data_IF_457060647273
#
_entry.id   IF_457060647273
#
_cell.length_a   1.000
_cell.length_b   1.000
_cell.length_c   1.000
_cell.angle_alpha   90.00
_cell.angle_beta   90.00
_cell.angle_gamma   90.00
#
_symmetry.space_group_name_H-M   'P 1'
#
loop_
_entity.id
_entity.type
_entity.pdbx_description
1 polymer ?
#
# COMPACT_ATOMS: atom_id res chain seq x y z
N UNK A 1 3.76 32.08 -17.41
CA UNK A 1 4.24 31.60 -16.28
C UNK A 1 4.17 30.38 -15.01
N UNK A 2 2.89 31.30 -14.61
CA UNK A 2 2.77 29.89 -13.62
C UNK A 2 2.23 28.26 -13.70
N UNK A 3 1.67 27.97 -14.99
CA UNK A 3 1.70 26.76 -15.32
C UNK A 3 3.00 26.13 -16.20
N UNK A 4 3.92 27.17 -16.68
CA UNK A 4 5.65 26.07 -16.48
C UNK A 4 6.19 25.65 -15.51
N UNK A 5 6.17 26.93 -14.83
CA UNK A 5 6.47 26.10 -13.18
C UNK A 5 6.25 25.26 -12.33
N UNK A 6 5.29 24.70 -12.73
CA UNK A 6 4.55 23.67 -11.95
C UNK A 6 4.66 22.23 -13.11
N UNK A 7 5.03 22.67 -14.27
CA UNK A 7 5.35 21.71 -15.13
C UNK A 7 6.55 21.49 -14.70
N UNK A 8 7.79 22.58 -14.77
CA UNK A 8 9.21 21.91 -14.75
C UNK A 8 9.63 21.24 -12.99
N UNK A 9 8.52 21.79 -11.76
CA UNK A 9 8.90 20.96 -10.89
C UNK A 9 8.26 19.24 -10.68
N UNK A 10 6.86 19.10 -11.45
CA UNK A 10 6.61 17.90 -11.73
C UNK A 10 7.63 17.12 -12.23
N UNK A 11 8.16 17.61 -13.00
CA UNK A 11 9.10 16.68 -14.22
C UNK A 11 10.40 16.46 -13.36
N UNK A 12 10.79 17.35 -12.09
CA UNK A 12 11.63 16.97 -11.33
C UNK A 12 11.46 16.31 -10.40
N UNK A 13 10.64 15.73 -9.89
CA UNK A 13 9.71 14.79 -8.67
C UNK A 13 9.84 13.59 -9.27
N UNK A 14 9.14 13.37 -10.16
CA UNK A 14 9.49 11.84 -11.12
C UNK A 14 10.93 11.91 -11.31
N UNK A 15 11.56 12.42 -12.21
CA UNK A 15 12.98 12.07 -12.39
C UNK A 15 13.76 11.72 -11.20
N UNK A 16 13.65 13.02 -9.36
CA UNK A 16 14.11 12.57 -8.79
C UNK A 16 13.89 11.16 -7.93
N UNK A 17 12.63 10.65 -8.14
CA UNK A 17 12.75 9.27 -7.75
C UNK A 17 13.08 7.85 -8.46
N UNK A 18 13.08 8.14 -9.86
CA UNK A 18 14.08 7.49 -10.79
C UNK A 18 15.68 7.78 -10.79
N UNK A 19 16.03 8.86 -10.73
CA UNK A 19 17.51 9.30 -10.60
C UNK A 19 18.00 8.82 -8.76
N UNK A 20 17.31 8.68 -7.74
CA UNK A 20 16.97 7.93 -6.70
C UNK A 20 17.37 6.12 -6.98
N UNK A 21 16.82 6.31 -7.87
CA UNK A 21 16.42 4.81 -7.85
C UNK A 21 17.76 4.42 -8.88
N UNK A 22 18.65 5.28 -9.77
CA UNK A 22 19.53 5.06 -10.74
C UNK A 22 20.74 5.08 -9.95
N UNK A 23 20.73 6.13 -9.21
CA UNK A 23 22.29 6.77 -8.21
C UNK A 23 22.54 5.73 -7.05
N UNK A 24 21.44 4.90 -6.95
CA UNK A 24 21.67 3.55 -5.83
C UNK A 24 22.11 2.49 -6.79
N UNK A 25 22.31 3.04 -8.23
CA UNK A 25 22.65 1.97 -9.42
C UNK A 25 24.09 2.36 -9.51
N UNK A 26 24.83 2.99 -9.75
CA UNK A 26 26.36 3.45 -10.12
C UNK A 26 26.89 3.06 -8.89
N UNK A 27 27.90 1.97 -8.80
CA UNK A 27 28.80 1.53 -7.86
C UNK A 27 29.07 2.50 -6.74
N UNK A 28 28.91 2.42 -5.12
CA UNK A 28 29.56 2.81 -4.46
C UNK A 28 30.66 3.38 -4.37
N UNK A 29 31.49 4.29 -4.58
CA UNK A 29 32.54 5.06 -3.55
C UNK A 29 31.68 5.65 -3.43
N UNK A 30 32.54 5.37 -1.60
CA UNK A 30 31.82 5.61 -0.38
C UNK A 30 31.34 7.45 -0.56
N UNK A 31 29.99 7.77 -0.36
CA UNK A 31 29.40 8.94 -0.59
C UNK A 31 30.03 10.05 0.42
N UNK A 32 30.60 11.37 -0.09
CA UNK A 32 31.13 11.91 0.72
C UNK A 32 30.10 12.48 1.62
N UNK A 33 30.19 13.04 2.59
CA UNK A 33 29.37 13.10 4.16
C UNK A 33 28.16 13.90 3.72
N UNK A 34 28.21 15.08 2.57
CA UNK A 34 27.21 15.17 1.98
C UNK A 34 26.29 14.99 1.15
N UNK A 35 26.71 13.90 0.29
CA UNK A 35 25.35 13.24 -0.23
C UNK A 35 24.55 12.37 0.66
N UNK A 36 25.39 11.43 1.87
CA UNK A 36 24.78 10.85 2.70
C UNK A 36 23.58 11.37 3.55
N UNK A 37 24.21 12.73 4.12
CA UNK A 37 23.43 13.92 4.88
C UNK A 37 21.93 14.21 3.41
N UNK A 38 22.26 14.60 2.41
CA UNK A 38 21.30 14.52 1.15
C UNK A 38 20.66 13.26 1.54
N UNK A 39 20.47 12.61 1.04
CA UNK A 39 19.90 10.93 1.22
C UNK A 39 19.29 11.15 2.46
N UNK A 40 19.95 11.48 3.15
CA UNK A 40 19.26 11.39 5.31
C UNK A 40 17.99 11.89 5.17
N UNK A 41 18.06 13.77 4.56
CA UNK A 41 16.79 14.58 4.45
C UNK A 41 15.90 14.01 3.48
N UNK A 42 15.98 13.63 1.98
CA UNK A 42 15.24 12.99 1.09
C UNK A 42 14.49 11.55 2.49
N UNK A 43 15.04 10.82 2.90
CA UNK A 43 14.31 9.88 3.72
C UNK A 43 13.48 10.31 4.85
N UNK A 44 13.65 11.55 5.11
CA UNK A 44 13.37 12.17 6.41
C UNK A 44 11.87 12.53 5.68
N UNK A 45 12.62 13.39 4.56
CA UNK A 45 11.38 14.27 3.68
C UNK A 45 10.02 12.94 3.14
N UNK A 46 10.88 11.84 2.72
CA UNK A 46 9.62 10.44 2.07
C UNK A 46 8.89 9.89 3.44
N UNK A 47 9.07 9.80 4.47
CA UNK A 47 9.11 9.53 5.59
C UNK A 47 7.81 10.49 6.30
N UNK A 48 7.86 11.58 6.07
CA UNK A 48 6.95 12.93 6.71
C UNK A 48 5.67 12.77 5.20
N UNK A 49 5.95 12.77 4.42
CA UNK A 49 4.98 12.85 3.56
C UNK A 49 4.11 11.46 3.20
N UNK A 50 4.96 10.71 3.37
CA UNK A 50 4.24 9.39 3.69
C UNK A 50 3.01 9.38 5.10
N UNK A 51 3.95 9.99 5.93
CA UNK A 51 2.99 9.60 7.69
C UNK A 51 1.55 10.75 7.31
N UNK A 52 1.94 12.00 6.80
CA UNK A 52 1.20 12.90 6.60
C UNK A 52 0.02 12.75 5.74
N UNK A 53 0.49 12.10 4.52
CA UNK A 53 -0.45 11.39 3.36
C UNK A 53 -1.47 10.69 4.07
N UNK A 54 -0.91 9.56 4.79
CA UNK A 54 -1.77 8.49 5.19
C UNK A 54 -2.39 8.70 6.32
N UNK A 55 -2.17 9.36 7.16
CA UNK A 55 -3.27 10.47 8.53
C UNK A 55 -4.12 11.05 7.54
N UNK A 56 -3.83 11.94 6.09
CA UNK A 56 -5.31 12.74 5.69
C UNK A 56 -6.47 11.56 5.21
N UNK A 57 -5.71 10.53 4.87
CA UNK A 57 -7.05 9.19 4.37
C UNK A 57 -7.14 8.19 4.98
N UNK A 58 -6.53 8.02 6.12
CA UNK A 58 -7.19 7.50 7.45
C UNK A 58 -8.28 7.06 8.08
N UNK A 59 -9.44 8.44 8.03
CA UNK A 59 -10.34 7.75 7.91
C UNK A 59 -11.29 6.82 6.76
N UNK A 60 -10.72 7.41 5.07
CA UNK A 60 -11.09 6.26 4.76
C UNK A 60 -10.47 4.57 4.54
N UNK A 61 -9.33 4.88 4.93
CA UNK A 61 -8.69 3.52 5.63
C UNK A 61 -9.46 2.79 6.49
N UNK A 62 -9.81 3.46 7.69
CA UNK A 62 -10.88 2.97 8.73
C UNK A 62 -11.82 2.25 8.26
N UNK A 63 -12.90 3.22 7.35
CA UNK A 63 -13.39 2.48 6.62
C UNK A 63 -13.76 1.23 5.54
N UNK A 64 -12.85 1.47 5.46
CA UNK A 64 -12.64 0.51 4.14
C UNK A 64 -12.22 -0.73 4.77
N UNK A 65 -11.23 -1.01 5.71
CA UNK A 65 -11.76 -2.42 6.67
C UNK A 65 -12.48 -2.55 7.18
N UNK A 66 -13.21 -2.04 7.83
CA UNK A 66 -14.42 -2.14 8.43
C UNK A 66 -15.88 -2.24 7.93
N UNK A 67 -15.86 -1.43 6.65
CA UNK A 67 -16.61 -2.58 5.57
C UNK A 67 -15.91 -3.98 4.81
N UNK A 68 -14.89 -4.37 4.97
CA UNK A 68 -14.63 -5.45 4.63
C UNK A 68 -14.93 -6.67 5.70
N UNK A 69 -14.57 -6.42 6.84
CA UNK A 69 -14.83 -7.29 7.85
C UNK A 69 -16.02 -7.62 8.91
N UNK A 70 -16.87 -6.44 8.65
CA UNK A 70 -18.33 -6.81 9.26
C UNK A 70 -18.99 -7.74 8.71
N UNK A 71 -20.19 -7.66 10.10
CA UNK A 71 -20.61 -9.20 10.01
C UNK A 71 -21.96 -8.83 9.04
N UNK A 72 -22.63 -10.17 8.11
CA UNK A 72 -23.39 -10.32 7.12
C UNK A 72 -24.42 -10.20 7.66
N UNK A 73 -24.83 -10.44 9.51
CA UNK A 73 -26.00 -10.49 10.09
C UNK A 73 -26.30 -9.05 10.42
N UNK A 74 -25.40 -8.44 10.69
CA UNK A 74 -25.28 -7.41 11.38
C UNK A 74 -24.60 -5.97 10.77
N UNK A 75 -25.33 -5.06 9.33
CA UNK A 75 -24.86 -4.45 8.84
C UNK A 75 -24.84 -3.18 9.63
N UNK A 76 -23.61 -2.62 9.91
CA UNK A 76 -23.45 -0.82 10.51
C UNK A 76 -23.16 -0.37 9.70
N UNK A 77 -22.28 -0.31 8.41
CA UNK A 77 -21.68 0.83 7.61
C UNK A 77 -22.36 0.16 6.20
N UNK A 78 -23.11 1.06 5.95
CA UNK A 78 -23.59 0.82 4.48
C UNK A 78 -23.16 1.88 3.44
N UNK A 79 -22.23 2.08 2.67
CA UNK A 79 -21.52 2.83 2.00
C UNK A 79 -20.53 4.15 2.63
N UNK A 80 -19.81 4.28 1.49
CA UNK A 80 -18.91 5.56 2.19
C UNK A 80 -19.48 6.90 3.17
N UNK A 81 -20.27 7.70 2.86
CA UNK A 81 -20.57 8.34 3.07
C UNK A 81 -21.38 8.35 5.21
N UNK A 82 -22.65 7.32 4.82
CA UNK A 82 -22.72 6.92 5.77
C UNK A 82 -21.83 6.00 7.10
N UNK A 83 -21.19 5.31 6.10
CA UNK A 83 -20.08 5.12 7.61
C UNK A 83 -19.29 5.59 7.70
N UNK A 84 -18.56 6.88 7.41
CA UNK A 84 -18.14 7.79 8.26
C UNK A 84 -19.21 8.87 9.10
N UNK A 85 -19.62 8.76 8.79
CA UNK A 85 -21.15 10.28 10.09
C UNK A 85 -21.57 8.77 10.78
N UNK A 86 -21.45 7.81 10.71
CA UNK A 86 -21.80 6.81 11.77
C UNK A 86 -20.65 6.49 12.99
N UNK A 87 -19.19 6.39 12.24
CA UNK A 87 -18.11 6.47 13.21
C UNK A 87 -17.76 8.21 13.82
N UNK A 88 -18.10 8.79 12.74
CA UNK A 88 -18.20 10.21 13.74
C UNK A 88 -19.33 10.54 14.95
N UNK A 89 -20.38 9.93 14.68
CA UNK A 89 -21.41 10.06 15.37
C UNK A 89 -20.95 9.02 16.97
N UNK A 90 -20.50 7.63 16.28
CA UNK A 90 -20.34 7.02 17.65
C UNK A 90 -19.12 7.27 18.30
N UNK A 91 -17.63 7.49 17.81
CA UNK A 91 -16.55 7.34 18.41
C UNK A 91 -16.00 8.73 17.90
N UNK A 92 -16.73 9.61 17.85
CA UNK A 92 -15.96 11.35 17.84
C UNK A 92 -15.04 10.98 16.44
N UNK A 93 -14.43 12.12 16.47
CA UNK A 93 -13.38 12.33 16.00
C UNK A 93 -12.07 11.98 15.50
N UNK A 94 -11.30 10.92 16.91
CA UNK A 94 -10.60 10.63 17.37
C UNK A 94 -10.79 8.97 16.78
N UNK A 95 -12.06 8.40 16.79
CA UNK A 95 -12.38 7.38 16.15
C UNK A 95 -12.00 7.15 14.44
N UNK A 96 -12.00 7.92 13.72
CA UNK A 96 -11.33 8.06 12.43
C UNK A 96 -10.31 7.80 12.64
N UNK A 97 -9.24 8.02 13.22
CA UNK A 97 -7.65 7.59 12.77
C UNK A 97 -7.58 6.72 14.03
N UNK A 98 -7.58 5.66 14.15
CA UNK A 98 -7.97 4.38 15.19
C UNK A 98 -7.02 3.72 13.79
N UNK A 99 -5.94 2.87 14.71
CA UNK A 99 -4.76 2.53 13.85
C UNK A 99 -3.86 2.92 13.01
N UNK A 100 -4.06 4.26 12.92
CA UNK A 100 -2.90 5.31 11.74
C UNK A 100 -2.01 4.93 12.19
N UNK A 101 -1.75 5.49 13.65
CA UNK A 101 -0.16 5.48 14.08
C UNK A 101 0.66 3.93 13.73
N UNK A 102 -0.04 3.02 14.17
CA UNK A 102 0.70 1.62 13.37
C UNK A 102 1.41 1.41 12.32
N UNK A 103 -0.12 2.39 11.06
CA UNK A 103 0.03 2.46 9.55
C UNK A 103 1.00 3.65 9.34
N UNK A 104 1.45 4.63 10.34
CA UNK A 104 3.16 5.36 9.87
C UNK A 104 4.07 4.85 10.79
N UNK A 105 3.73 4.05 11.96
CA UNK A 105 4.79 3.44 12.54
C UNK A 105 5.60 2.25 11.53
N UNK A 106 4.99 1.65 10.70
CA UNK A 106 5.22 1.15 9.43
C UNK A 106 6.45 1.12 8.14
N UNK A 107 5.84 2.95 8.22
CA UNK A 107 6.21 3.10 6.96
C UNK A 107 7.62 3.09 6.57
N UNK A 108 8.56 3.10 7.72
CA UNK A 108 10.27 3.34 8.12
C UNK A 108 10.77 1.67 7.85
N UNK A 109 10.32 0.37 8.26
CA UNK A 109 10.70 -0.58 8.18
C UNK A 109 10.31 -1.40 7.09
N UNK A 110 8.92 -1.06 6.63
CA UNK A 110 8.50 -1.52 5.16
C UNK A 110 8.92 -0.88 4.11
N UNK A 111 9.65 0.25 4.37
CA UNK A 111 10.61 0.69 3.41
C UNK A 111 12.36 0.24 3.14
N UNK A 112 12.60 0.43 4.87
CA UNK A 112 13.84 -0.40 4.43
C UNK A 112 14.66 -1.78 4.17
N UNK A 113 13.20 -2.49 4.89
CA UNK A 113 13.33 -3.67 4.23
C UNK A 113 13.19 -3.98 2.41
N UNK A 114 11.87 -3.19 2.11
CA UNK A 114 11.72 -3.54 0.72
C UNK A 114 13.26 -2.84 -0.55
N UNK A 115 13.66 -1.64 0.00
CA UNK A 115 14.86 -1.27 -0.31
C UNK A 115 16.29 -2.27 -0.46
N UNK A 116 16.36 -2.51 0.86
CA UNK A 116 17.20 -3.42 0.78
C UNK A 116 17.24 -5.33 0.38
N UNK A 117 15.95 -5.51 0.14
CA UNK A 117 15.23 -6.86 -0.52
C UNK A 117 15.59 -6.55 -2.22
N UNK A 118 15.41 -5.21 -2.54
CA UNK A 118 15.18 -5.22 -4.08
C UNK A 118 16.57 -5.20 -4.63
N UNK A 119 17.38 -4.61 -3.70
CA UNK A 119 18.98 -4.69 -4.05
C UNK A 119 19.62 -6.03 -4.46
N UNK A 120 19.39 -6.80 -3.41
CA UNK A 120 19.77 -8.10 -3.19
C UNK A 120 19.10 -8.94 -4.27
N UNK A 121 17.30 -8.74 -4.42
CA UNK A 121 17.20 -9.55 -5.54
C UNK A 121 17.03 -9.51 -6.90
N UNK A 122 17.85 -7.87 -6.92
CA UNK A 122 18.21 -7.36 -8.31
C UNK A 122 19.74 -8.36 -8.69
N UNK A 123 20.45 -8.33 -7.87
CA UNK A 123 21.79 -8.76 -8.02
C UNK A 123 21.24 -10.11 -8.69
N UNK A 124 20.47 -10.78 -7.17
CA UNK A 124 20.56 -12.03 -7.45
C UNK A 124 19.87 -12.84 -9.03
N UNK A 125 18.85 -11.70 -9.66
CA UNK A 125 18.53 -12.01 -10.74
C UNK A 125 19.31 -11.81 -11.67
N UNK A 126 20.06 -10.97 -11.81
CA UNK A 126 21.11 -10.77 -13.02
C UNK A 126 22.46 -11.35 -12.92
N UNK A 127 22.48 -11.61 -11.77
CA UNK A 127 23.43 -12.87 -11.75
C UNK A 127 22.75 -14.12 -12.45
N UNK A 128 21.43 -15.09 -11.94
CA UNK A 128 21.17 -15.46 -12.52
C UNK A 128 20.80 -15.52 -14.11
N UNK A 129 20.57 -14.59 -14.53
CA UNK A 129 20.17 -14.60 -16.02
C UNK A 129 21.73 -14.25 -17.27
N UNK A 130 22.97 -13.41 -16.32
CA UNK A 130 23.73 -13.59 -17.22
C UNK A 130 24.52 -15.33 -17.25
N UNK A 131 24.02 -15.63 -15.74
CA UNK A 131 24.78 -17.22 -15.97
C UNK A 131 23.87 -18.06 -17.15
N UNK A 132 22.67 -17.86 -17.64
CA UNK A 132 22.07 -18.54 -18.39
C UNK A 132 22.29 -18.26 -19.73
N UNK A 133 22.53 -16.93 -20.20
CA UNK A 133 22.80 -16.55 -21.62
C UNK A 133 24.14 -16.58 -21.62
N UNK A 134 25.62 -16.38 -20.92
CA UNK A 134 26.61 -16.28 -21.37
C UNK A 134 26.77 -14.98 -21.43
N UNK A 135 26.32 -13.95 -21.24
CA UNK A 135 26.76 -12.30 -21.56
C UNK A 135 26.81 -11.81 -20.04
N UNK A 136 28.05 -11.43 -20.20
CA UNK A 136 28.08 -10.91 -18.58
C UNK A 136 28.01 -9.21 -18.56
N UNK A 137 27.85 -8.75 -20.13
CA UNK A 137 27.27 -7.34 -19.92
C UNK A 137 26.09 -7.11 -19.53
N UNK A 138 25.11 -8.09 -19.60
CA UNK A 138 23.53 -8.02 -19.62
C UNK A 138 23.47 -7.59 -18.82
N UNK A 139 22.21 -6.39 -18.99
CA UNK A 139 21.43 -5.50 -17.95
C UNK A 139 19.86 -6.11 -17.30
N UNK A 140 19.47 -5.69 -16.21
CA UNK A 140 18.47 -5.82 -15.69
C UNK A 140 17.10 -5.35 -17.19
N UNK A 141 16.38 -6.24 -17.73
CA UNK A 141 15.17 -6.25 -18.47
C UNK A 141 14.59 -5.28 -17.34
N UNK A 142 13.60 -4.54 -18.09
CA UNK A 142 11.83 -4.01 -17.40
C UNK A 142 11.45 -5.15 -17.08
N UNK A 143 11.43 -6.50 -17.36
CA UNK A 143 10.49 -7.46 -16.65
C UNK A 143 11.85 -7.96 -15.41
N UNK A 144 12.49 -8.08 -16.01
CA UNK A 144 13.75 -8.81 -14.51
C UNK A 144 13.71 -7.96 -13.24
N UNK A 145 13.53 -6.68 -13.72
CA UNK A 145 12.84 -5.54 -12.67
C UNK A 145 11.66 -5.52 -11.94
N UNK A 146 10.99 -5.80 -12.93
CA UNK A 146 9.32 -5.87 -12.52
C UNK A 146 9.46 -6.84 -11.64
N UNK A 147 10.30 -8.30 -11.69
CA UNK A 147 10.14 -9.69 -11.40
C UNK A 147 10.84 -9.21 -9.37
N UNK A 148 12.13 -8.51 -9.82
CA UNK A 148 13.16 -8.10 -8.47
C UNK A 148 12.44 -7.28 -7.49
N UNK A 149 11.81 -6.14 -8.17
CA UNK A 149 10.31 -5.74 -7.32
C UNK A 149 9.09 -6.64 -6.43
N UNK A 150 8.56 -7.38 -7.39
CA UNK A 150 7.89 -8.34 -6.82
C UNK A 150 7.98 -9.14 -5.48
N UNK A 151 9.51 -9.54 -5.96
CA UNK A 151 10.18 -10.53 -5.21
C UNK A 151 10.85 -9.61 -3.69
N UNK A 152 10.68 -8.12 -3.87
CA UNK A 152 11.12 -7.53 -2.46
C UNK A 152 9.66 -7.11 -1.86
N UNK A 153 8.91 -6.70 -2.83
CA UNK A 153 7.46 -6.54 -2.38
C UNK A 153 7.05 -7.65 -1.16
N UNK A 154 7.20 -9.16 -1.75
CA UNK A 154 6.79 -9.91 -0.83
C UNK A 154 7.69 -10.31 0.65
N UNK A 155 8.75 -9.99 0.33
CA UNK A 155 9.53 -10.00 1.09
C UNK A 155 9.48 -8.92 2.40
N UNK A 156 9.27 -7.61 2.47
CA UNK A 156 8.91 -6.81 3.01
C UNK A 156 7.52 -6.83 3.41
N UNK A 157 6.70 -7.09 2.55
CA UNK A 157 5.27 -7.41 3.22
C UNK A 157 5.52 -8.59 4.61
N UNK A 158 6.23 -9.43 4.18
CA UNK A 158 6.59 -10.86 4.88
C UNK A 158 7.02 -10.40 6.62
N UNK A 159 8.08 -9.67 6.61
CA UNK A 159 9.25 -9.45 7.44
C UNK A 159 7.92 -8.45 8.25
N UNK A 160 7.30 -7.72 7.86
CA UNK A 160 6.30 -6.59 8.34
C UNK A 160 5.10 -6.79 8.27
N UNK A 161 4.98 -8.30 8.08
CA UNK A 161 3.46 -8.87 8.29
C UNK A 161 2.77 -8.75 9.61
N UNK A 162 3.71 -8.83 10.73
CA UNK A 162 2.89 -8.70 12.24
C UNK A 162 2.73 -7.37 12.18
N UNK A 163 3.14 -6.50 11.95
CA UNK A 163 2.42 -5.31 12.11
C UNK A 163 1.06 -4.98 11.53
N UNK A 164 1.32 -5.68 10.37
CA UNK A 164 -0.28 -4.93 9.66
C UNK A 164 -0.99 -6.01 10.08
N UNK A 165 -1.08 -7.20 10.62
CA UNK A 165 -1.89 -7.64 11.25
C UNK A 165 -2.37 -7.45 12.46
N UNK A 166 -1.36 -6.54 13.57
CA UNK A 166 -1.73 -5.29 14.66
C UNK A 166 -3.00 -4.31 14.28
N UNK A 167 -1.92 -4.01 13.16
CA UNK A 167 -2.86 -2.36 12.41
C UNK A 167 -4.69 -2.67 12.37
N UNK A 168 -4.62 -4.07 11.66
CA UNK A 168 -6.14 -4.39 11.01
C UNK A 168 -6.62 -4.36 12.26
N UNK A 169 -6.33 -5.10 13.59
CA UNK A 169 -7.38 -5.80 14.49
C UNK A 169 -7.15 -4.29 15.46
N UNK A 170 -6.63 -3.15 15.65
CA UNK A 170 -6.46 -1.89 16.24
C UNK A 170 -7.49 -1.09 15.88
N UNK A 171 -7.43 -1.15 14.57
CA UNK A 171 -8.03 -0.44 13.33
C UNK A 171 -9.93 -0.68 13.46
N UNK A 172 -10.33 -1.94 14.16
CA UNK A 172 -11.26 -2.69 13.86
C UNK A 172 -11.74 -2.83 15.38
N UNK A 173 -10.80 -2.25 16.39
CA UNK A 173 -11.60 -2.13 17.61
C UNK A 173 -12.40 -0.62 17.73
N UNK A 174 -13.22 -0.72 18.24
CA UNK A 174 -14.16 0.29 18.62
C UNK A 174 -14.22 0.18 20.38
N UNK A 175 -14.59 1.50 20.85
CA UNK A 175 -15.02 1.99 22.16
C UNK A 175 -15.81 1.28 22.92
N UNK A 176 -17.03 0.86 21.80
CA UNK A 176 -18.03 -0.12 22.65
C UNK A 176 -17.50 -1.53 23.02
N UNK A 177 -16.58 -1.70 22.56
CA UNK A 177 -15.81 -3.24 22.35
C UNK A 177 -14.78 -3.25 24.25
N UNK A 178 -14.82 -4.25 24.49
CA UNK A 178 -13.68 -4.28 25.64
C UNK A 178 -12.88 -4.05 25.25
N UNK A 179 -11.47 -2.99 25.49
CA UNK A 179 -10.25 -2.23 25.11
C UNK A 179 -8.96 -3.65 25.32
N UNK A 180 -9.13 -4.21 24.12
CA UNK A 180 -8.12 -5.52 24.08
C UNK A 180 -6.60 -4.64 24.11
N UNK A 181 -6.78 -4.30 23.14
CA UNK A 181 -5.26 -4.01 22.82
C UNK A 181 -5.32 -2.40 23.19
N UNK A 182 -4.52 -1.95 23.83
CA UNK A 182 -3.79 -0.65 24.49
C UNK A 182 -2.45 0.20 23.26
N UNK A 183 -2.14 -0.44 22.48
CA UNK A 183 -1.54 0.28 21.69
C UNK A 183 -0.44 -1.06 20.86
N UNK A 184 0.30 -1.48 19.74
CA UNK A 184 1.12 -1.68 19.28
C UNK A 184 1.54 -3.00 19.83
N UNK A 185 2.80 -2.97 20.67
CA UNK A 185 3.43 -3.77 21.83
C UNK A 185 2.98 -4.61 22.51
N UNK A 186 1.93 -4.10 22.81
CA UNK A 186 0.63 -4.77 23.68
C UNK A 186 -0.50 -5.33 22.73
N UNK A 187 -0.52 -5.04 21.70
CA UNK A 187 -1.27 -6.27 20.64
C UNK A 187 -0.46 -7.33 19.96
N UNK A 188 0.81 -6.76 20.26
CA UNK A 188 1.65 -7.83 19.52
C UNK A 188 2.07 -9.04 20.59
N UNK A 189 2.24 -8.24 21.66
CA UNK A 189 2.38 -9.83 22.81
C UNK A 189 1.23 -10.13 22.97
N UNK A 190 0.28 -9.79 23.00
CA UNK A 190 -0.93 -10.49 23.51
C UNK A 190 -1.33 -11.54 22.46
N UNK A 191 -1.23 -11.23 20.86
CA UNK A 191 -1.31 -12.30 20.00
C UNK A 191 -0.68 -13.41 20.50
N UNK A 192 0.64 -13.15 20.36
CA UNK A 192 1.35 -14.28 20.77
C UNK A 192 1.28 -14.95 22.02
N UNK A 193 0.85 -14.35 23.22
CA UNK A 193 0.82 -15.36 24.45
C UNK A 193 -0.72 -15.86 23.97
N UNK A 194 -1.67 -15.62 23.73
CA UNK A 194 -2.51 -16.06 23.76
C UNK A 194 -3.13 -16.77 22.18
N UNK A 195 -3.15 -16.06 21.22
CA UNK A 195 -3.26 -17.26 19.97
C UNK A 195 -1.62 -17.86 19.34
N UNK A 196 -0.65 -17.60 19.78
CA UNK A 196 1.03 -17.84 20.05
C UNK A 196 1.51 -17.65 18.14
N UNK A 197 2.14 -17.92 17.69
CA UNK A 197 3.23 -17.04 16.59
C UNK A 197 2.51 -17.10 15.45
N UNK A 198 2.13 -18.35 14.71
CA UNK A 198 1.26 -18.60 13.85
C UNK A 198 0.24 -17.68 13.70
N UNK A 199 -0.18 -17.63 14.25
CA UNK A 199 -1.18 -16.36 14.38
C UNK A 199 -1.01 -15.01 13.57
N UNK A 200 0.06 -14.58 13.79
CA UNK A 200 0.66 -13.16 13.48
C UNK A 200 0.67 -12.75 11.53
N UNK A 201 0.71 -14.48 11.36
CA UNK A 201 0.76 -14.64 9.81
C UNK A 201 -0.20 -15.22 9.15
N UNK A 202 -1.75 -15.24 9.93
CA UNK A 202 -2.96 -15.62 9.20
C UNK A 202 -3.49 -14.05 8.14
N UNK A 203 -3.83 -14.62 7.29
CA UNK A 203 -3.76 -14.11 5.76
C UNK A 203 -2.98 -13.52 4.65
N UNK A 204 -1.74 -13.83 5.60
CA UNK A 204 0.02 -13.67 4.85
C UNK A 204 -0.65 -14.55 3.27
N UNK A 205 -0.97 -15.57 3.08
CA UNK A 205 -1.03 -16.50 1.92
C UNK A 205 -1.81 -15.35 0.98
N UNK A 206 -2.83 -15.22 1.03
CA UNK A 206 -3.81 -14.15 -0.22
C UNK A 206 -3.02 -13.48 -0.12
N UNK A 207 -2.58 -12.14 0.33
CA UNK A 207 -1.46 -11.17 0.58
C UNK A 207 -0.19 -11.64 -0.36
N UNK A 208 0.55 -12.89 -0.36
CA UNK A 208 1.34 -13.17 -1.43
C UNK A 208 0.63 -13.22 -2.85
N UNK A 209 -0.26 -13.99 -2.63
CA UNK A 209 -0.45 -14.36 -3.88
C UNK A 209 -1.71 -13.30 -4.61
N UNK A 210 -2.38 -12.28 -4.03
CA UNK A 210 -2.61 -11.05 -4.29
C UNK A 210 -1.71 -9.77 -5.46
N UNK A 211 -0.06 -9.97 -4.68
CA UNK A 211 0.89 -9.38 -5.37
C UNK A 211 1.50 -9.48 -6.97
N UNK A 212 1.37 -10.89 -7.40
CA UNK A 212 1.26 -11.31 -8.71
C UNK A 212 0.30 -11.01 -9.78
N UNK A 213 -1.03 -10.72 -9.68
CA UNK A 213 -1.96 -10.30 -10.36
C UNK A 213 -2.12 -8.91 -10.21
N UNK A 214 -1.61 -8.42 -9.19
CA UNK A 214 -1.95 -6.95 -8.97
C UNK A 214 -0.61 -6.46 -9.48
N UNK A 215 0.52 -6.79 -9.41
CA UNK A 215 1.81 -6.14 -10.54
C UNK A 215 1.57 -6.48 -12.03
N UNK A 216 1.48 -7.97 -12.31
CA UNK A 216 1.78 -8.22 -13.61
C UNK A 216 -0.05 -7.10 -14.41
N UNK A 217 -1.02 -7.03 -14.11
CA UNK A 217 -1.90 -6.33 -14.83
C UNK A 217 -1.73 -4.82 -14.53
N UNK A 218 -1.22 -4.26 -13.44
CA UNK A 218 -0.68 -3.02 -13.20
C UNK A 218 0.24 -2.67 -14.59
N UNK A 219 1.27 -3.59 -14.53
CA UNK A 219 2.19 -3.18 -15.64
C UNK A 219 1.79 -3.50 -17.09
N UNK A 220 0.93 -4.47 -17.78
CA UNK A 220 0.55 -4.94 -19.01
C UNK A 220 -1.01 -3.64 -18.87
N UNK A 221 -1.64 -3.00 -18.21
CA UNK A 221 -2.08 -2.24 -18.86
C UNK A 221 -1.75 -0.74 -18.68
N UNK A 222 -0.67 -0.58 -18.10
CA UNK A 222 0.30 1.05 -17.97
C UNK A 222 0.61 0.63 -19.57
N UNK A 223 1.37 -0.15 -19.97
CA UNK A 223 1.70 -0.47 -21.42
C UNK A 223 0.39 -0.44 -22.49
N UNK A 224 -0.07 -1.25 -22.22
CA UNK A 224 -1.00 -1.28 -23.01
C UNK A 224 -1.75 0.36 -23.01
N UNK A 225 -2.22 0.98 -22.01
CA UNK A 225 -2.64 2.38 -22.41
C UNK A 225 -1.48 3.36 -22.48
N UNK A 226 -0.44 3.32 -22.76
CA UNK A 226 0.91 3.91 -23.15
C UNK A 226 0.98 4.00 -24.36
N UNK A 227 1.02 2.71 -25.10
CA UNK A 227 1.26 2.33 -26.49
C UNK A 227 -0.17 2.93 -27.34
N UNK A 228 -1.49 2.68 -26.68
CA UNK A 228 -2.54 3.64 -27.49
C UNK A 228 -2.56 4.71 -27.47
N UNK A 229 -2.11 5.57 -26.70
CA UNK A 229 -1.59 7.00 -26.11
C UNK A 229 -0.65 7.97 -27.44
N UNK A 230 0.29 6.65 -27.49
CA UNK A 230 1.73 7.05 -28.42
C UNK A 230 1.27 6.76 -29.82
N UNK A 231 0.44 5.63 -29.95
CA UNK A 231 0.06 5.37 -31.63
C UNK A 231 -1.39 6.04 -32.01
N UNK A 232 -1.95 6.72 -31.21
CA UNK A 232 -3.72 7.33 -31.89
C UNK A 232 -3.01 8.77 -31.94
N UNK A 233 -1.97 9.47 -30.93
CA UNK A 233 -1.53 11.08 -30.62
C UNK A 233 -3.16 11.58 -30.72
N UNK A 234 -4.23 10.70 -29.32
CA UNK A 234 -4.96 11.50 -28.95
C UNK A 234 -5.46 12.44 -28.07
N UNK A 235 -5.62 13.85 -28.21
CA UNK A 235 -5.86 15.09 -27.59
C UNK A 235 -4.43 15.81 -27.76
N UNK A 236 -3.74 15.82 -28.44
CA UNK A 236 -2.31 16.34 -28.31
C UNK A 236 -1.44 16.16 -27.06
N UNK A 237 -1.29 15.19 -26.57
CA UNK A 237 -0.73 14.43 -24.78
C UNK A 237 0.77 13.99 -24.98
N UNK A 238 0.98 14.34 -26.50
CA UNK A 238 2.16 13.74 -26.83
C UNK A 238 2.84 15.13 -26.85
N UNK A 239 4.17 14.96 -26.53
CA UNK A 239 5.26 15.64 -26.92
C UNK A 239 6.69 15.22 -27.52
N UNK A 240 7.37 15.28 -28.40
CA UNK A 240 8.47 14.94 -28.53
C UNK A 240 8.53 13.33 -28.71
N UNK A 241 7.46 12.77 -29.38
CA UNK A 241 7.29 11.21 -29.19
C UNK A 241 7.23 10.12 -27.23
N UNK A 242 6.74 11.43 -26.65
CA UNK A 242 7.08 10.96 -25.31
C UNK A 242 5.46 11.71 -24.48
N UNK A 243 4.62 10.95 -24.05
CA UNK A 243 4.15 11.17 -22.87
C UNK A 243 4.21 12.38 -22.13
N UNK A 244 3.21 13.29 -21.86
CA UNK A 244 2.93 14.24 -21.14
C UNK A 244 3.32 14.13 -19.35
N UNK A 245 3.68 13.99 -18.44
CA UNK A 245 3.73 13.34 -16.71
C UNK A 245 2.92 13.49 -16.41
N UNK A 246 1.47 14.39 -16.79
CA UNK A 246 0.30 14.13 -16.26
C UNK A 246 -0.60 12.87 -17.02
N UNK A 247 -0.29 12.92 -18.10
CA UNK A 247 -0.79 11.30 -18.84
C UNK A 247 -0.16 10.10 -18.10
N UNK A 248 1.17 10.16 -18.01
CA UNK A 248 2.20 9.11 -17.34
C UNK A 248 0.87 8.84 -15.87
N UNK A 249 0.89 10.06 -15.36
CA UNK A 249 -0.06 9.43 -14.01
C UNK A 249 -1.26 8.83 -14.35
N UNK A 250 -1.92 9.54 -15.23
CA UNK A 250 -2.95 9.21 -15.35
C UNK A 250 -3.19 8.01 -15.87
N UNK A 251 -2.18 7.44 -16.57
CA UNK A 251 -2.38 5.79 -16.85
C UNK A 251 -2.10 4.81 -15.99
N UNK A 252 -0.91 5.56 -15.16
CA UNK A 252 -0.41 5.06 -13.85
C UNK A 252 -2.03 4.71 -12.60
N UNK A 253 -2.56 5.75 -12.82
CA UNK A 253 -3.76 5.49 -11.72
C UNK A 253 -4.92 4.61 -12.17
N UNK A 254 -5.18 4.95 -13.57
CA UNK A 254 -6.32 3.63 -14.47
C UNK A 254 -5.63 2.49 -14.14
N UNK A 255 -4.50 2.17 -14.71
CA UNK A 255 -3.83 0.54 -14.52
C UNK A 255 -3.78 0.48 -12.94
N UNK A 256 -3.05 1.23 -11.97
CA UNK A 256 -2.87 1.28 -10.84
C UNK A 256 -4.80 0.24 -9.80
N UNK A 257 -6.08 1.22 -10.49
CA UNK A 257 -7.23 0.52 -10.03
C UNK A 257 -7.83 -0.35 -10.94
N UNK A 258 -7.49 -0.60 -11.73
CA UNK A 258 -7.86 -1.62 -12.23
C UNK A 258 -7.14 -3.26 -11.72
N UNK A 259 -5.64 -3.25 -11.93
CA UNK A 259 -4.81 -4.17 -11.19
C UNK A 259 -5.85 -4.18 -9.66
N UNK A 260 -5.63 -3.46 -8.91
CA UNK A 260 -6.45 -3.02 -7.66
C UNK A 260 -7.63 -3.94 -7.34
N UNK A 261 -8.40 -3.24 -8.52
CA UNK A 261 -10.10 -4.74 -8.70
C UNK A 261 -9.89 -5.24 -8.84
N UNK A 262 -9.18 -6.00 -9.30
CA UNK A 262 -8.76 -7.55 -9.69
C UNK A 262 -8.45 -8.55 -8.78
N UNK A 263 -7.42 -7.79 -7.87
CA UNK A 263 -6.97 -8.24 -6.94
C UNK A 263 -7.47 -8.09 -5.19
N UNK A 264 -8.76 -7.36 -6.04
CA UNK A 264 -9.58 -6.81 -5.16
C UNK A 264 -10.26 -7.92 -3.96
N UNK A 265 -10.81 -8.74 -4.22
CA UNK A 265 -11.35 -10.15 -3.33
C UNK A 265 -10.20 -11.06 -3.03
N UNK A 266 -8.89 -11.34 -3.24
CA UNK A 266 -7.91 -11.70 -2.39
C UNK A 266 -7.50 -10.73 -1.23
N UNK A 267 -7.42 -9.64 -1.41
CA UNK A 267 -7.63 -8.22 0.09
C UNK A 267 -8.93 -8.29 0.81
N UNK A 268 -9.66 -8.68 0.64
CA UNK A 268 -10.97 -9.23 1.36
C UNK A 268 -10.84 -10.33 2.08
N UNK A 269 -10.55 -11.50 1.43
CA UNK A 269 -10.40 -12.63 2.06
C UNK A 269 -8.89 -12.33 3.09
N UNK A 270 -7.78 -11.76 2.91
CA UNK A 270 -6.82 -11.62 4.39
C UNK A 270 -7.39 -10.42 5.54
N UNK A 271 -8.04 -10.12 4.78
CA UNK A 271 -8.61 -8.97 6.06
C UNK A 271 -9.74 -9.68 7.49
N UNK A 272 -10.36 -10.50 6.45
CA UNK A 272 -11.09 -11.70 6.99
C UNK A 272 -10.62 -12.65 7.65
N UNK A 273 -9.23 -13.17 7.19
CA UNK A 273 -8.54 -13.92 7.72
C UNK A 273 -7.91 -13.36 9.10
N UNK A 274 -7.05 -12.15 9.08
CA UNK A 274 -6.41 -11.83 9.95
C UNK A 274 -7.48 -11.39 11.82
N UNK A 275 -8.62 -11.41 10.88
CA UNK A 275 -9.56 -11.54 12.41
C UNK A 275 -10.05 -12.78 13.21
N UNK A 276 -9.32 -13.75 12.15
CA UNK A 276 -9.37 -15.42 12.70
C UNK A 276 -9.05 -15.72 14.01
N UNK A 277 -9.77 -15.66 14.87
CA UNK A 277 -8.70 -16.45 16.21
C UNK A 277 -8.88 -15.11 18.00
N UNK A 278 -9.06 -13.90 16.99
CA UNK A 278 -9.58 -13.04 17.72
C UNK A 278 -11.10 -13.36 18.50
N UNK A 279 -11.25 -13.95 19.96
CA UNK A 279 -12.35 -14.11 20.93
C UNK A 279 -13.04 -12.88 20.88
N UNK A 280 -13.02 -11.83 20.60
CA UNK A 280 -13.68 -10.60 21.00
C UNK A 280 -14.10 -9.96 19.65
N UNK A 281 -13.86 -10.68 18.00
CA UNK A 281 -13.99 -10.24 16.62
C UNK A 281 -15.66 -10.14 16.66
N UNK A 282 -16.26 -10.92 17.68
CA UNK A 282 -18.12 -10.71 17.05
C UNK A 282 -18.12 -9.82 17.48
N UNK A 283 -18.16 -9.42 18.98
CA UNK A 283 -18.27 -8.47 20.05
C UNK A 283 -17.68 -7.14 19.28
N UNK A 284 -16.58 -7.23 19.26
CA UNK A 284 -16.24 -5.88 17.79
C UNK A 284 -16.79 -5.00 17.18
N UNK A 285 -16.99 -6.51 16.17
CA UNK A 285 -17.61 -6.07 14.58
C UNK A 285 -19.21 -5.91 14.65
N UNK A 286 -19.63 -6.22 15.71
CA UNK A 286 -21.47 -6.07 16.19
C UNK A 286 -21.67 -5.31 16.96
N UNK A 287 -21.04 -4.82 17.94
CA UNK A 287 -21.31 -4.16 19.23
C UNK A 287 -22.34 -4.21 20.32
N UNK A 288 -22.68 -5.79 19.72
CA UNK A 288 -24.76 -5.70 20.46
C UNK A 288 -24.05 -6.93 21.13
N UNK A 289 -23.46 -7.83 21.52
CA UNK A 289 -22.73 -8.96 22.23
C UNK A 289 -23.51 -10.33 22.01
N UNK A 290 -24.81 -10.18 21.36
CA UNK A 290 -26.07 -10.93 21.29
C UNK A 290 -25.66 -11.72 19.79
N UNK A 291 -24.80 -11.05 18.44
CA UNK A 291 -25.42 -11.55 17.17
C UNK A 291 -24.16 -12.87 17.14
N UNK A 292 -25.00 -13.47 15.95
CA UNK A 292 -23.53 -15.07 16.12
C UNK A 292 -22.34 -14.72 15.86
N UNK A 293 -21.58 -15.58 15.95
CA UNK A 293 -19.96 -15.79 16.08
C UNK A 293 -19.52 -15.17 14.70
N UNK A 294 -18.94 -14.55 14.62
CA UNK A 294 -18.39 -14.10 13.38
C UNK A 294 -17.86 -15.91 12.63
N UNK A 295 -17.92 -15.94 11.24
CA UNK A 295 -17.83 -17.35 10.72
C UNK A 295 -15.98 -17.84 10.53
N UNK A 296 -15.86 -18.75 11.01
CA UNK A 296 -14.73 -18.90 11.39
C UNK A 296 -14.07 -19.45 10.13
N UNK A 297 -13.05 -19.01 9.53
CA UNK A 297 -12.16 -19.62 8.21
C UNK A 297 -11.11 -20.66 8.62
N UNK A 298 -10.66 -21.72 8.22
CA UNK A 298 -9.44 -22.78 8.36
C UNK A 298 -8.74 -22.38 7.34
N UNK A 299 -9.07 -21.26 6.26
CA UNK A 299 -7.94 -21.25 4.96
C UNK A 299 -8.46 -20.20 4.56
N UNK A 300 -7.53 -20.10 3.11
CA UNK A 300 -7.77 -19.00 2.39
C UNK A 300 -8.88 -18.96 1.65
N UNK A 301 -9.24 -20.81 0.90
CA UNK A 301 -10.12 -21.54 -0.29
C UNK A 301 -11.41 -21.15 0.74
N UNK A 302 -11.72 -21.79 2.25
CA UNK A 302 -12.77 -21.93 2.98
C UNK A 302 -13.46 -20.31 3.02
N UNK A 303 -12.36 -19.71 3.46
CA UNK A 303 -12.71 -18.12 3.74
C UNK A 303 -13.66 -17.63 2.10
N UNK A 304 -12.65 -17.97 1.22
CA UNK A 304 -13.55 -17.39 0.13
C UNK A 304 -14.69 -18.11 -0.27
N UNK A 305 -14.85 -19.46 -0.42
CA UNK A 305 -16.28 -20.43 -0.59
C UNK A 305 -17.09 -19.30 0.13
N UNK A 306 -17.06 -19.61 1.98
CA UNK A 306 -17.68 -19.00 2.65
C UNK A 306 -18.48 -17.84 2.37
N UNK A 307 -17.50 -17.14 1.91
CA UNK A 307 -17.99 -15.43 1.38
C UNK A 307 -19.04 -15.32 0.37
N UNK A 308 -18.54 -15.86 -0.33
CA UNK A 308 -19.59 -15.95 -1.51
C UNK A 308 -20.81 -16.70 -1.70
N UNK A 309 -20.78 -18.18 -0.66
CA UNK A 309 -21.96 -18.69 -0.06
C UNK A 309 -22.93 -17.80 0.64
N UNK A 310 -22.96 -17.12 1.58
CA UNK A 310 -23.07 -16.61 2.55
C UNK A 310 -23.46 -15.30 2.36
N UNK A 311 -22.48 -14.57 1.57
CA UNK A 311 -22.60 -12.97 1.62
C UNK A 311 -23.18 -12.62 0.12
N UNK A 312 -22.88 -13.77 -0.95
CA UNK A 312 -22.88 -13.51 -2.32
C UNK A 312 -21.69 -12.99 -2.99
N UNK A 313 -21.65 -12.82 -4.37
CA UNK A 313 -20.31 -12.30 -5.17
C UNK A 313 -19.68 -11.09 -4.48
N UNK A 314 -20.78 -9.79 -4.38
CA UNK A 314 -20.32 -8.80 -3.93
C UNK A 314 -19.61 -8.53 -2.93
N UNK A 315 -20.15 -9.11 -1.84
CA UNK A 315 -19.01 -8.87 -0.85
C UNK A 315 -17.86 -8.89 -0.61
N UNK A 316 -16.73 -9.58 -2.06
CA UNK A 316 -15.64 -9.92 -2.37
C UNK A 316 -15.13 -8.18 -2.42
N UNK A 317 -16.12 -7.36 -2.69
CA UNK A 317 -15.88 -6.04 -2.89
C UNK A 317 -16.43 -4.55 -2.03
N UNK A 318 -16.64 -5.26 -1.30
CA UNK A 318 -17.25 -4.32 0.12
C UNK A 318 -15.54 -3.67 -0.12
N UNK A 319 -16.03 -1.97 0.41
CA UNK A 319 -14.84 -1.06 0.68
C UNK A 319 -14.24 -0.75 -0.47
N UNK A 320 -14.13 -1.10 -1.93
CA UNK A 320 -14.06 -0.64 -2.94
C UNK A 320 -13.88 0.72 -3.33
N UNK A 321 -15.37 1.24 -3.11
CA UNK A 321 -15.32 2.34 -3.40
C UNK A 321 -14.49 3.69 -2.45
N UNK A 322 -14.22 3.59 -1.19
CA UNK A 322 -13.57 3.94 -0.37
C UNK A 322 -12.11 4.23 -0.26
N UNK A 323 -11.34 2.85 -1.18
CA UNK A 323 -10.31 2.40 -1.48
C UNK A 323 -9.42 2.94 -2.80
N UNK A 324 -10.14 3.27 -3.86
CA UNK A 324 -10.48 3.83 -5.04
C UNK A 324 -10.31 5.68 -4.55
N UNK A 325 -11.15 6.07 -4.11
CA UNK A 325 -11.23 7.36 -3.71
C UNK A 325 -10.16 8.07 -2.83
N UNK A 326 -9.28 7.64 -2.45
CA UNK A 326 -8.52 7.41 -1.06
C UNK A 326 -6.81 8.10 -2.38
N UNK A 327 -7.26 7.38 -3.38
CA UNK A 327 -6.14 7.32 -3.97
C UNK A 327 -5.30 8.26 -4.55
N UNK A 328 -6.07 9.08 -5.39
CA UNK A 328 -5.84 10.83 -5.88
C UNK A 328 -5.35 11.33 -4.76
N UNK A 329 -6.63 11.44 -3.49
CA UNK A 329 -5.92 12.71 -2.51
C UNK A 329 -4.57 12.24 -2.09
N UNK A 330 -4.05 10.52 -1.59
CA UNK A 330 -3.12 10.36 -0.93
C UNK A 330 -2.21 10.40 -1.85
N UNK A 331 -2.17 10.17 -3.14
CA UNK A 331 -1.11 10.94 -4.12
C UNK A 331 -0.41 12.38 -3.79
N UNK A 332 -1.63 12.84 -4.04
CA UNK A 332 -1.79 14.78 -4.23
C UNK A 332 -0.98 15.26 -2.91
N UNK A 333 -1.21 15.08 -1.59
CA UNK A 333 -0.85 14.99 -0.27
C UNK A 333 0.71 14.55 -0.22
N UNK A 334 0.86 13.53 -0.30
CA UNK A 334 2.08 13.25 -0.19
C UNK A 334 3.13 13.79 -1.22
N UNK A 335 2.49 14.01 -2.72
CA UNK A 335 3.60 15.14 -3.30
C UNK A 335 3.94 16.44 -2.95
N UNK A 336 2.69 17.05 -2.56
CA UNK A 336 2.54 18.07 -2.26
C UNK A 336 3.88 18.31 -0.58
N UNK A 337 3.54 17.90 0.55
CA UNK A 337 4.07 17.76 1.69
C UNK A 337 5.51 17.29 1.05
N UNK A 338 5.92 16.13 0.28
CA UNK A 338 7.43 15.88 -0.35
C UNK A 338 8.41 17.29 -0.44
N UNK A 339 7.71 17.66 -1.46
CA UNK A 339 7.88 19.30 -2.06
C UNK A 339 8.17 20.06 -1.10
N UNK A 340 6.87 20.50 0.05
CA UNK A 340 7.53 21.28 1.44
C UNK A 340 8.37 21.06 2.23
N UNK A 341 8.62 19.75 3.03
CA UNK A 341 9.46 18.95 3.24
C UNK A 341 11.26 19.20 2.62
N UNK A 342 11.41 19.12 1.45
CA UNK A 342 12.57 19.15 0.86
C UNK A 342 12.84 20.66 0.59
N UNK A 343 12.04 21.49 0.45
CA UNK A 343 12.37 22.71 0.49
C UNK A 343 13.16 23.56 2.10
N UNK A 344 11.62 23.01 2.83
CA UNK A 344 12.64 23.08 4.28
C UNK A 344 13.46 22.74 4.42
N UNK A 345 14.17 21.74 4.54
CA UNK A 345 15.21 20.83 4.64
C UNK A 345 16.57 21.56 3.63
N UNK A 346 16.30 22.55 2.78
CA UNK A 346 17.28 22.93 1.70
C UNK A 346 17.82 21.61 1.25
N UNK A 347 17.28 20.79 0.22
CA UNK A 347 17.47 19.50 -0.64
C UNK A 347 17.56 20.58 -1.72
N UNK A 348 18.16 21.17 -2.22
CA UNK A 348 18.39 21.15 -3.16
C UNK A 348 18.85 19.94 -4.10
N UNK A 349 18.36 19.27 -4.90
CA UNK A 349 18.82 18.77 -5.97
C UNK A 349 19.25 19.51 -7.20
N UNK A 350 20.49 20.23 -7.57
CA UNK A 350 20.74 20.58 -8.51
C UNK A 350 20.82 19.59 -9.49
N UNK A 351 19.64 18.85 -10.05
CA UNK A 351 20.26 18.63 -11.71
C UNK A 351 20.94 18.79 -12.20
N UNK A 352 22.48 19.50 -11.92
CA UNK A 352 23.36 20.09 -12.83
C UNK A 352 23.44 19.08 -13.69
N UNK A 353 23.75 19.78 -14.81
CA UNK A 353 24.43 19.28 -16.61
C UNK A 353 24.42 18.16 -16.89
#
# INVERSE_FOLDING_TARGET
MASEDVKSRSESAVSTIVNLAEEAREGVKAPSGHALLSIAKSLVAGGVAGGVSRTAVAPLERLKILLQVQNPHSIKYNGTIQGLKYIWRTEGFRGLFKGNGTNCARIVPNSAVKFFSYEEASKGILWMYRRQTGNDDAQLTPVLRLGAGACAGIIAMSATYPMDLVRGRLTVQTDASPQQYRGIFHALTTVLKEEGPRALYRGWLPSVIGVVPYVGLNFAVYESLKDYLLKNNTFGLVQDNELSVTTRLGCGAAAGTIGQTVAYPLDVIRRRMQMVGWKDAASVITGDGKSKAPLEYTGMVDAFRKTVRHEGFGALYKGLVPNSVKVVPSIAIAFVTYEMVKDILGVEVRISD
#
